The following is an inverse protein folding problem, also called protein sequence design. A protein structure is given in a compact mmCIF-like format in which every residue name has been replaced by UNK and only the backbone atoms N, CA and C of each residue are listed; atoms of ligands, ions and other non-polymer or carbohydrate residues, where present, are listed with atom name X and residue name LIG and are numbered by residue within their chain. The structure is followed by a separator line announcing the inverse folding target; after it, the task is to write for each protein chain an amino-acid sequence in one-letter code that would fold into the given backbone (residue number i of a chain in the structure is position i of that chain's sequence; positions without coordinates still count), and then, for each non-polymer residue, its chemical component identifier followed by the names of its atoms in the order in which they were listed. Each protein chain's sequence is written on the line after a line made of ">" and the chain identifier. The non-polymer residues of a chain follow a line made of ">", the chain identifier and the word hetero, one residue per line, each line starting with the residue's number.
data_IF_744565269930
#
_entry.id   IF_744565269930
#
_cell.length_a   1.000
_cell.length_b   1.000
_cell.length_c   1.000
_cell.angle_alpha   90.00
_cell.angle_beta   90.00
_cell.angle_gamma   90.00
#
_symmetry.space_group_name_H-M   'P 1'
#
loop_
_entity.id
_entity.type
_entity.pdbx_description
1 polymer ?
#
# COMPACT_ATOMS: atom_id res chain seq x y z
N UNK A 1 -1.58 -25.82 -16.68
CA UNK A 1 -1.03 -25.60 -15.29
C UNK A 1 0.31 -24.22 -15.21
N UNK A 2 -0.43 -23.51 -14.74
CA UNK A 2 1.05 -22.49 -14.60
C UNK A 2 2.21 -23.13 -13.55
N UNK A 3 3.26 -23.12 -14.33
CA UNK A 3 4.71 -23.83 -13.69
C UNK A 3 5.30 -22.85 -12.97
N UNK A 4 4.78 -21.99 -12.37
CA UNK A 4 5.31 -20.67 -11.81
C UNK A 4 3.65 -20.32 -10.38
N UNK A 5 4.41 -21.18 -9.41
CA UNK A 5 3.83 -20.74 -8.30
C UNK A 5 3.35 -19.65 -7.29
N UNK A 6 2.72 -19.30 -6.63
CA UNK A 6 2.56 -17.95 -6.16
C UNK A 6 3.64 -17.75 -5.06
N UNK A 7 3.87 -15.98 -5.55
CA UNK A 7 4.90 -16.11 -4.72
C UNK A 7 4.94 -15.62 -4.06
N UNK A 8 5.28 -15.65 -2.76
CA UNK A 8 5.21 -15.23 -1.51
C UNK A 8 5.82 -13.82 -1.47
N UNK A 9 5.24 -12.50 -1.40
CA UNK A 9 5.79 -11.59 -0.89
C UNK A 9 6.57 -11.18 0.29
N UNK A 10 7.67 -11.13 0.96
CA UNK A 10 8.43 -11.41 2.05
C UNK A 10 8.71 -9.68 2.18
N UNK A 11 8.58 -8.73 3.33
CA UNK A 11 8.98 -7.50 3.75
C UNK A 11 10.44 -7.73 3.63
N UNK A 12 11.21 -6.83 2.63
CA UNK A 12 12.34 -6.35 2.66
C UNK A 12 12.70 -5.53 4.05
N UNK A 13 14.18 -5.91 3.92
CA UNK A 13 14.60 -4.82 4.99
C UNK A 13 15.18 -3.73 5.00
N UNK A 14 15.97 -3.39 3.39
CA UNK A 14 16.06 -2.25 2.53
C UNK A 14 17.47 -1.91 2.71
N UNK A 15 18.28 -3.18 3.52
CA UNK A 15 19.40 -3.34 3.69
C UNK A 15 19.98 -4.59 3.06
N UNK A 16 19.06 -4.90 1.82
CA UNK A 16 19.61 -5.42 0.54
C UNK A 16 19.80 -4.73 -0.24
N UNK A 17 21.31 -5.62 -1.16
CA UNK A 17 21.88 -4.99 -2.29
C UNK A 17 21.42 -5.24 -3.56
N UNK A 18 21.25 -5.11 -4.22
CA UNK A 18 20.69 -5.15 -6.18
C UNK A 18 22.06 -6.29 -6.81
N UNK A 19 21.47 -7.38 -7.54
CA UNK A 19 22.58 -8.62 -7.89
C UNK A 19 22.44 -8.36 -9.09
N UNK A 20 23.49 -8.61 -9.58
CA UNK A 20 24.01 -8.74 -10.97
C UNK A 20 24.97 -10.39 -10.81
N UNK A 21 23.84 -11.26 -11.86
CA UNK A 21 24.35 -12.91 -12.47
C UNK A 21 25.01 -13.38 -10.61
N UNK A 22 24.26 -12.94 -9.67
CA UNK A 22 24.49 -13.45 -7.92
C UNK A 22 24.92 -12.39 -7.22
N UNK A 23 26.03 -12.14 -7.78
CA UNK A 23 26.95 -10.71 -7.46
C UNK A 23 26.26 -9.48 -6.99
N UNK A 24 26.68 -8.96 -5.67
CA UNK A 24 25.76 -7.37 -5.19
C UNK A 24 26.32 -6.48 -5.69
N UNK A 25 25.89 -5.82 -6.18
CA UNK A 25 26.28 -4.62 -7.04
C UNK A 25 26.20 -3.25 -6.36
N UNK A 26 26.82 -3.03 -5.12
CA UNK A 26 26.54 -1.96 -3.94
C UNK A 26 25.97 -0.54 -3.75
N UNK A 27 24.90 -1.16 -4.73
CA UNK A 27 23.33 -0.47 -4.97
C UNK A 27 22.65 -1.18 -3.67
N UNK A 28 22.02 -0.07 -2.85
CA UNK A 28 20.97 -1.00 -1.83
C UNK A 28 19.67 -0.48 -2.34
N UNK A 29 18.24 -1.34 -1.64
CA UNK A 29 17.08 -1.18 -2.48
C UNK A 29 16.68 0.03 -1.51
N UNK A 30 17.39 0.06 -0.14
CA UNK A 30 17.02 1.30 0.27
C UNK A 30 17.06 2.37 -0.73
N UNK A 31 18.33 2.98 -1.23
CA UNK A 31 18.30 3.90 -2.41
C UNK A 31 16.98 4.34 -3.21
N UNK A 32 17.00 2.70 -4.03
CA UNK A 32 15.50 2.66 -4.51
C UNK A 32 14.52 3.30 -4.08
N UNK A 33 14.25 2.73 -2.67
CA UNK A 33 13.07 3.41 -1.86
C UNK A 33 13.08 5.04 -2.01
N UNK A 34 14.07 5.38 -1.43
CA UNK A 34 14.45 6.28 -1.44
C UNK A 34 14.20 7.31 -2.14
N UNK A 35 14.56 6.97 -4.01
CA UNK A 35 14.83 7.88 -4.85
C UNK A 35 12.55 7.57 -5.36
N UNK A 36 12.18 6.41 -5.14
CA UNK A 36 10.73 6.23 -5.54
C UNK A 36 10.18 6.59 -4.28
N UNK A 37 10.12 6.81 -3.55
CA UNK A 37 8.96 7.05 -1.98
C UNK A 37 9.51 8.25 -1.75
N UNK A 38 10.32 9.47 -2.02
CA UNK A 38 10.72 10.51 -1.00
C UNK A 38 9.37 11.40 -1.42
N UNK A 39 8.64 11.82 -2.48
CA UNK A 39 7.49 12.73 -2.75
C UNK A 39 6.69 12.50 -2.07
N UNK A 40 6.36 12.63 -0.97
CA UNK A 40 5.06 12.66 0.34
C UNK A 40 3.98 13.05 -0.07
N UNK A 41 4.20 14.51 -1.14
CA UNK A 41 3.10 15.39 -0.98
C UNK A 41 2.70 14.81 -2.52
N UNK A 42 2.69 14.10 -3.08
CA UNK A 42 2.34 13.20 -4.45
C UNK A 42 1.19 12.59 -3.84
N UNK A 43 -0.26 12.77 -4.77
CA UNK A 43 -1.03 12.39 -4.91
C UNK A 43 -1.07 10.29 -4.67
N UNK A 44 -0.28 9.86 -5.22
CA UNK A 44 0.06 8.30 -5.52
C UNK A 44 0.37 8.24 -4.45
N UNK A 45 1.77 8.66 -3.67
CA UNK A 45 2.24 8.18 -2.67
C UNK A 45 1.19 8.02 -1.37
N UNK A 46 1.08 9.60 -1.23
CA UNK A 46 -0.24 10.33 0.19
C UNK A 46 -0.99 9.17 0.59
N UNK A 47 -1.50 8.48 -0.58
CA UNK A 47 -2.53 7.48 -0.18
C UNK A 47 -2.44 6.17 0.42
N UNK A 48 -1.09 5.90 -0.14
CA UNK A 48 -0.17 4.92 0.36
C UNK A 48 -0.13 4.91 2.22
N UNK A 49 1.12 6.16 2.24
CA UNK A 49 1.14 7.17 3.99
C UNK A 49 0.50 7.02 4.68
N UNK A 50 -1.28 7.02 4.15
CA UNK A 50 -2.06 7.44 5.08
C UNK A 50 -2.19 6.00 5.42
N UNK A 51 -2.73 4.82 4.29
CA UNK A 51 -2.98 3.49 4.84
C UNK A 51 -1.79 2.88 5.81
N UNK A 52 -0.65 3.01 5.72
CA UNK A 52 0.58 2.69 6.40
C UNK A 52 0.93 3.23 7.94
N UNK A 53 0.09 4.73 7.76
CA UNK A 53 0.04 5.30 9.40
C UNK A 53 -1.30 4.91 10.13
N UNK A 54 -2.28 4.34 9.13
CA UNK A 54 -3.74 3.73 9.63
C UNK A 54 -3.33 2.27 10.12
N UNK A 55 -2.96 1.25 9.47
CA UNK A 55 -2.27 -0.04 9.77
C UNK A 55 -1.09 0.59 10.97
N UNK A 56 -0.54 1.39 10.87
CA UNK A 56 0.34 1.20 12.53
C UNK A 56 -0.16 1.56 13.61
N UNK A 57 -1.28 2.39 14.01
CA UNK A 57 -2.11 2.81 14.55
C UNK A 57 -2.87 1.65 15.28
N UNK A 58 -3.06 0.64 14.20
CA UNK A 58 -3.90 -0.47 14.50
C UNK A 58 -2.91 -1.67 14.71
N UNK A 59 -1.35 -1.70 14.64
CA UNK A 59 -0.50 -2.63 14.98
C UNK A 59 -0.72 -3.96 14.10
N UNK A 60 -1.21 -3.86 12.70
CA UNK A 60 -1.40 -4.49 11.61
C UNK A 60 -0.66 -4.17 10.26
N UNK A 61 0.44 -3.19 10.78
CA UNK A 61 1.69 -2.65 9.43
C UNK A 61 2.78 -3.63 9.56
N UNK A 62 3.00 -5.19 10.22
CA UNK A 62 4.27 -6.00 9.90
C UNK A 62 4.56 -6.42 8.31
N UNK A 63 3.32 -6.80 7.84
CA UNK A 63 3.17 -7.33 6.55
C UNK A 63 3.89 -6.34 5.04
N UNK A 64 3.58 -7.14 4.11
CA UNK A 64 3.71 -6.12 3.10
C UNK A 64 2.10 -5.93 3.05
N UNK A 65 2.12 -4.31 1.56
CA UNK A 65 0.59 -3.72 0.95
C UNK A 65 0.15 -5.50 0.39
N UNK A 66 -0.86 -5.23 0.26
CA UNK A 66 -2.04 -6.10 -1.19
C UNK A 66 -1.92 -4.84 -1.92
N UNK A 67 -1.65 -4.78 -3.12
CA UNK A 67 -1.75 -3.83 -3.85
C UNK A 67 -3.45 -4.52 -4.53
N UNK A 68 -4.21 -3.69 -4.36
CA UNK A 68 -5.71 -3.93 -5.23
C UNK A 68 -6.63 -4.82 -4.33
N UNK A 69 -6.51 -4.38 -2.62
CA UNK A 69 -7.74 -5.42 -2.08
C UNK A 69 -8.40 -4.46 -2.10
N UNK A 70 -9.93 -5.56 -1.95
CA UNK A 70 -10.85 -4.05 -1.72
C UNK A 70 -11.10 -3.75 -0.50
N UNK A 71 -10.30 -3.99 0.45
CA UNK A 71 -10.03 -3.02 1.88
C UNK A 71 -9.05 -2.91 2.41
N UNK A 72 -8.69 -1.58 2.54
CA UNK A 72 -7.34 -1.32 2.92
C UNK A 72 -6.29 -1.79 3.92
N UNK A 73 -7.46 -1.53 5.26
CA UNK A 73 -6.68 -2.35 7.04
C UNK A 73 -8.16 -3.20 7.30
N UNK A 74 -7.38 -3.80 7.86
CA UNK A 74 -8.65 -4.73 8.94
C UNK A 74 -7.78 -5.07 10.42
N UNK A 75 -8.41 -4.21 11.23
CA UNK A 75 -8.24 -3.92 12.60
C UNK A 75 -8.20 -5.62 12.89
N UNK A 76 -7.16 -5.78 14.16
CA UNK A 76 -7.36 -7.19 14.75
C UNK A 76 -8.46 -7.66 15.50
N UNK A 77 -9.77 -6.47 15.30
CA UNK A 77 -11.50 -7.41 15.81
C UNK A 77 -11.78 -7.64 14.41
N UNK A 78 -11.35 -7.38 13.23
CA UNK A 78 -12.22 -7.72 11.97
C UNK A 78 -13.03 -6.58 11.36
N UNK A 79 -12.85 -5.33 12.19
CA UNK A 79 -13.50 -4.29 11.36
C UNK A 79 -12.24 -3.50 10.08
N UNK A 80 -13.41 -3.53 9.14
CA UNK A 80 -12.81 -3.38 7.73
C UNK A 80 -12.67 -1.91 7.97
N UNK A 81 -11.59 -0.92 7.14
CA UNK A 81 -11.28 -0.04 7.10
C UNK A 81 -11.08 0.56 6.33
N UNK A 82 -11.44 1.21 5.23
CA UNK A 82 -11.47 2.42 3.54
C UNK A 82 -10.56 3.61 4.45
N UNK A 83 -9.41 4.02 3.46
CA UNK A 83 -7.74 5.07 4.15
C UNK A 83 -8.50 5.61 3.51
N UNK A 84 -8.83 7.02 3.22
CA UNK A 84 -8.94 8.18 1.96
C UNK A 84 -8.29 9.34 2.85
N UNK A 85 -6.96 10.15 1.57
CA UNK A 85 -6.39 11.00 2.47
C UNK A 85 -6.62 12.10 1.27
N UNK A 86 -6.38 13.38 1.92
CA UNK A 86 -6.23 14.55 0.75
C UNK A 86 -5.38 15.20 1.76
N UNK A 87 -4.62 16.48 1.01
CA UNK A 87 -3.95 17.35 1.67
C UNK A 87 -4.20 19.35 0.73
N UNK A 88 -4.09 20.15 1.40
CA UNK A 88 -3.99 20.94 0.49
C UNK A 88 -2.57 21.48 -0.51
N UNK A 89 -1.77 21.04 -0.55
CA UNK A 89 -0.53 20.91 -0.98
C UNK A 89 -0.39 19.54 -1.96
N UNK A 90 0.03 19.80 -3.07
CA UNK A 90 0.46 18.79 -3.83
C UNK A 90 1.87 19.06 -4.80
N UNK A 91 2.76 17.75 -4.70
CA UNK A 91 4.42 18.59 -5.44
C UNK A 91 4.33 18.90 -5.96
N UNK A 92 3.54 18.66 -7.19
CA UNK A 92 3.11 18.91 -8.80
C UNK A 92 2.58 20.24 -9.25
N UNK A 93 1.72 20.81 -8.26
CA UNK A 93 0.28 21.81 -8.28
C UNK A 93 0.94 23.34 -7.19
N UNK A 94 0.28 24.51 -8.20
CA UNK A 94 1.36 25.77 -7.62
C UNK A 94 -0.06 26.23 -6.45
N UNK A 95 -1.30 25.95 -6.35
CA UNK A 95 -2.36 26.19 -5.80
C UNK A 95 -2.88 25.34 -4.85
N UNK A 96 -3.21 25.33 -3.26
CA UNK A 96 -4.24 24.50 -2.40
C UNK A 96 -5.18 23.76 -3.12
N UNK A 97 -6.02 22.88 -2.55
CA UNK A 97 -6.54 21.95 -2.75
C UNK A 97 -7.88 22.70 -1.78
N UNK A 98 -8.81 22.47 -2.42
CA UNK A 98 -10.09 23.01 -1.03
C UNK A 98 -10.58 20.92 -0.56
N UNK A 99 -9.97 20.90 0.64
CA UNK A 99 -10.36 19.28 1.26
C UNK A 99 -11.76 19.19 2.03
N UNK A 100 -12.55 18.26 0.82
CA UNK A 100 -13.66 17.57 0.76
C UNK A 100 -13.92 15.93 1.22
N UNK A 101 -14.81 15.63 2.18
CA UNK A 101 -15.04 14.07 1.60
C UNK A 101 -16.38 13.70 1.67
N UNK A 102 -16.70 12.58 0.87
CA UNK A 102 -18.01 12.13 0.97
C UNK A 102 -18.20 11.09 2.14
N UNK A 103 -19.03 11.66 3.01
CA UNK A 103 -19.49 10.83 3.73
C UNK A 103 -20.90 10.11 3.72
N UNK A 104 -20.78 9.28 2.78
CA UNK A 104 -21.89 8.23 2.40
C UNK A 104 -21.91 6.81 3.28
N UNK A 105 -22.57 6.39 3.45
CA UNK A 105 -22.89 4.55 3.80
C UNK A 105 -22.68 4.13 2.46
N UNK A 106 -21.42 3.47 2.31
CA UNK A 106 -21.32 2.69 0.94
C UNK A 106 -21.16 1.11 1.73
N UNK A 107 -22.08 0.72 0.72
CA UNK A 107 -22.25 -0.91 0.94
C UNK A 107 -20.86 -1.26 0.43
N UNK A 108 -20.60 -2.49 1.16
CA UNK A 108 -19.64 -3.37 0.55
C UNK A 108 -20.28 -3.92 -0.10
N UNK A 109 -19.26 -4.24 -1.33
CA UNK A 109 -19.39 -5.12 -2.38
C UNK A 109 -19.93 -6.67 -1.75
N UNK A 110 -20.61 -7.37 -2.12
CA UNK A 110 -21.38 -8.40 -1.72
C UNK A 110 -20.12 -9.49 -2.61
N UNK A 111 -19.39 -10.36 -1.87
CA UNK A 111 -18.35 -10.79 -2.19
C UNK A 111 -19.19 -11.94 -2.82
N UNK A 112 -19.09 -12.08 -4.57
CA UNK A 112 -20.12 -13.33 -5.42
C UNK A 112 -19.15 -14.16 -4.84
N UNK A 113 -19.26 -15.31 -3.86
CA UNK A 113 -18.61 -16.67 -3.82
C UNK A 113 -19.39 -16.89 -4.77
N UNK A 114 -18.23 -17.57 -5.78
CA UNK A 114 -18.30 -18.19 -7.06
C UNK A 114 -19.22 -19.65 -6.94
N UNK A 115 -19.90 -20.26 -7.40
CA UNK A 115 -20.70 -21.22 -6.76
C UNK A 115 -19.20 -22.74 -7.06
N UNK A 116 -19.49 -23.37 -6.56
CA UNK A 116 -18.33 -24.92 -7.03
C UNK A 116 -17.29 -24.79 -6.03
N UNK A 117 -16.75 -24.43 -4.99
CA UNK A 117 -15.99 -25.71 -4.34
C UNK A 117 -16.68 -25.35 -2.99
N UNK A 118 -17.11 -26.86 -3.13
CA UNK A 118 -16.81 -28.19 -1.92
C UNK A 118 -16.12 -29.15 -2.23
#
# INVERSE_FOLDING_TARGET
>A
MNEYGLRQVLRKSGKDLFQEDGAPVGIKLLNFWQWSSSDLLSNTLRGRLAEFLVASALGVASGTRVEWDAIDVVSPSGVKVEVKSSAYLQSWRGRPSRITFDIQHKLAPMMKLKPGCL
#
